data_IF_243452511948
#
_entry.id   IF_243452511948
#
_cell.length_a   1.000
_cell.length_b   1.000
_cell.length_c   1.000
_cell.angle_alpha   90.00
_cell.angle_beta   90.00
_cell.angle_gamma   90.00
#
_symmetry.space_group_name_H-M   'P 1'
#
loop_
_entity.id
_entity.type
_entity.pdbx_description
1 polymer ?
#
# COMPACT_ATOMS: atom_id res chain seq x y z
N UNK A 1 12.62 16.63 5.93
CA UNK A 1 11.24 16.00 6.61
C UNK A 1 10.26 16.37 5.53
N UNK A 2 9.85 15.53 4.98
CA UNK A 2 8.29 15.48 3.70
C UNK A 2 6.97 15.20 4.53
N UNK A 3 6.76 16.28 4.84
CA UNK A 3 5.12 15.95 5.48
C UNK A 3 4.43 16.41 3.98
N UNK A 4 3.78 15.69 3.38
CA UNK A 4 2.49 15.04 2.61
C UNK A 4 1.45 15.26 3.08
N UNK A 5 1.04 16.34 2.68
CA UNK A 5 -0.30 16.32 3.26
C UNK A 5 -1.14 15.30 2.68
N UNK A 6 -1.34 14.24 2.28
CA UNK A 6 -2.48 12.98 2.39
C UNK A 6 -2.07 11.86 3.37
N UNK A 7 -0.72 12.42 4.60
CA UNK A 7 -0.98 11.42 5.45
C UNK A 7 -2.24 11.57 6.05
N UNK A 8 -2.94 12.99 6.12
CA UNK A 8 -3.86 13.01 6.65
C UNK A 8 -5.01 12.22 6.69
N UNK A 9 -5.24 11.62 5.93
CA UNK A 9 -6.67 10.80 5.32
C UNK A 9 -6.81 9.55 6.17
N UNK A 10 -5.83 9.33 7.02
CA UNK A 10 -5.57 8.12 7.27
C UNK A 10 -6.58 8.61 8.68
N UNK A 11 -7.54 7.41 8.95
CA UNK A 11 -8.53 7.40 9.55
C UNK A 11 -7.91 7.69 11.20
N UNK A 12 -8.64 8.64 12.12
CA UNK A 12 -7.87 8.80 13.67
C UNK A 12 -7.37 7.95 14.46
N UNK A 13 -6.14 7.54 14.28
CA UNK A 13 -5.77 6.42 15.07
C UNK A 13 -4.42 5.63 14.16
N UNK A 14 -4.53 5.62 13.48
CA UNK A 14 -3.02 5.14 12.55
C UNK A 14 -2.01 5.88 12.22
N UNK A 15 -1.00 5.73 12.74
CA UNK A 15 0.38 6.32 13.01
C UNK A 15 0.65 5.32 11.93
N UNK A 16 1.65 5.87 10.76
CA UNK A 16 2.39 5.53 9.54
C UNK A 16 3.68 5.77 10.30
N UNK A 17 4.80 4.96 10.81
CA UNK A 17 5.95 5.52 10.83
C UNK A 17 6.98 5.94 10.02
N UNK A 18 6.95 7.24 9.79
CA UNK A 18 7.67 8.22 8.64
C UNK A 18 9.08 7.64 9.16
N UNK A 19 9.74 6.59 9.79
CA UNK A 19 10.99 5.81 9.56
C UNK A 19 11.65 6.17 8.33
N UNK A 20 13.43 5.53 7.86
CA UNK A 20 13.86 5.40 7.00
C UNK A 20 13.50 4.11 5.86
N UNK A 21 11.86 3.80 5.91
CA UNK A 21 11.62 3.39 4.97
C UNK A 21 11.58 3.89 3.57
N UNK A 22 12.02 2.78 2.46
CA UNK A 22 11.90 2.88 0.55
C UNK A 22 11.90 1.92 0.48
N UNK A 23 11.40 1.96 -0.69
CA UNK A 23 10.84 1.02 -1.58
C UNK A 23 12.29 -0.27 -1.45
N UNK A 24 13.00 0.27 -0.87
CA UNK A 24 14.11 -1.27 -0.71
C UNK A 24 14.22 -1.74 0.22
N UNK A 25 13.07 -1.15 1.22
CA UNK A 25 12.89 -1.67 2.31
C UNK A 25 12.45 -3.17 2.53
N UNK A 26 12.92 -4.21 3.03
CA UNK A 26 12.33 -5.53 3.63
C UNK A 26 12.21 -5.84 5.03
N UNK A 27 11.10 -6.47 5.00
CA UNK A 27 10.38 -7.12 6.45
C UNK A 27 9.75 -6.31 6.72
N UNK A 28 8.31 -5.57 5.83
CA UNK A 28 7.98 -4.17 6.30
C UNK A 28 6.05 -4.61 6.03
N UNK A 29 5.87 -4.41 7.02
CA UNK A 29 4.12 -3.76 6.61
C UNK A 29 3.85 -2.44 6.35
N UNK A 30 2.42 -2.47 5.19
CA UNK A 30 2.28 -1.30 4.49
C UNK A 30 1.03 -1.00 4.45
N UNK A 31 0.55 0.44 4.14
CA UNK A 31 -0.88 0.39 3.86
C UNK A 31 -1.15 0.90 2.59
N UNK A 32 -1.94 0.71 1.72
CA UNK A 32 -2.30 1.13 0.25
C UNK A 32 -4.19 1.29 0.42
N UNK A 33 -3.79 2.68 0.21
CA UNK A 33 -4.77 3.64 0.10
C UNK A 33 -5.57 4.05 -1.20
N UNK A 34 -6.43 3.87 -1.58
CA UNK A 34 -7.97 4.32 -2.73
C UNK A 34 -7.74 6.18 -2.16
N UNK A 35 -8.12 6.56 -3.39
CA UNK A 35 -8.04 7.82 -3.71
C UNK A 35 -9.72 8.36 -4.17
N UNK A 36 -10.00 7.03 -4.93
CA UNK A 36 -11.60 6.97 -5.29
C UNK A 36 -12.19 6.28 -4.23
N UNK A 37 -12.08 5.70 -3.53
CA UNK A 37 -12.70 4.82 -2.03
C UNK A 37 -12.25 5.33 -0.77
N UNK A 38 -13.23 6.25 -0.29
CA UNK A 38 -12.52 6.88 1.22
C UNK A 38 -12.12 5.72 2.12
N UNK A 39 -13.10 4.72 1.92
CA UNK A 39 -13.60 3.89 3.41
C UNK A 39 -12.83 2.40 3.05
N UNK A 40 -12.01 2.58 1.89
CA UNK A 40 -11.45 0.69 1.50
C UNK A 40 -9.82 1.52 1.21
N UNK A 41 -9.36 0.67 2.14
CA UNK A 41 -7.66 0.59 2.81
C UNK A 41 -7.34 -1.44 2.57
N UNK A 42 -6.32 -1.58 1.93
CA UNK A 42 -5.49 -2.74 2.13
C UNK A 42 -3.72 -2.37 3.05
N UNK A 43 -4.18 -3.42 3.88
CA UNK A 43 -2.82 -4.09 4.87
C UNK A 43 -2.44 -5.38 4.65
N UNK A 44 -0.95 -4.97 4.22
CA UNK A 44 -0.07 -6.14 3.41
C UNK A 44 1.05 -6.34 4.31
N UNK A 45 1.78 -7.06 4.35
CA UNK A 45 3.08 -7.52 4.39
C UNK A 45 3.92 -8.32 3.18
N UNK A 46 5.42 -8.60 3.54
CA UNK A 46 6.34 -8.60 2.93
C UNK A 46 7.82 -8.93 3.43
N UNK A 47 8.48 -10.31 3.37
CA UNK A 47 9.29 -10.44 3.71
C UNK A 47 10.61 -9.63 2.64
N UNK A 48 10.31 -9.61 1.59
CA UNK A 48 10.70 -9.39 -0.16
C UNK A 48 10.97 -7.46 -0.01
N UNK A 49 11.52 -7.15 -0.95
CA UNK A 49 11.57 -5.86 -1.22
C UNK A 49 10.38 -4.95 -1.34
N UNK A 50 10.05 -4.36 -0.60
CA UNK A 50 8.78 -3.70 -0.83
C UNK A 50 8.34 -3.14 -2.18
N UNK A 51 9.74 -2.82 -3.36
CA UNK A 51 9.50 -2.57 -4.56
C UNK A 51 9.09 -4.13 -5.38
N UNK A 52 9.37 -5.15 -4.92
CA UNK A 52 8.74 -6.07 -5.61
C UNK A 52 7.85 -6.01 -5.34
N UNK A 53 7.16 -6.56 -3.96
CA UNK A 53 5.88 -6.76 -3.62
C UNK A 53 5.00 -5.59 -4.02
N UNK A 54 5.17 -4.61 -4.26
CA UNK A 54 4.18 -3.18 -4.78
C UNK A 54 3.97 -3.39 -6.54
N UNK A 55 5.02 -4.11 -7.39
CA UNK A 55 5.19 -4.40 -8.40
C UNK A 55 4.36 -5.27 -8.92
N UNK A 56 4.29 -6.30 -7.76
CA UNK A 56 3.82 -7.76 -8.30
C UNK A 56 1.74 -7.77 -8.11
N UNK A 57 1.86 -6.30 -7.12
CA UNK A 57 0.53 -6.22 -7.21
C UNK A 57 -0.16 -4.72 -7.98
N UNK A 58 0.83 -4.58 -8.59
CA UNK A 58 0.68 -3.45 -10.05
C UNK A 58 0.09 -4.35 -11.92
N UNK A 59 0.91 -5.54 -11.20
CA UNK A 59 0.91 -6.59 -12.29
C UNK A 59 -0.90 -7.57 -12.24
N UNK A 60 -1.01 -7.70 -10.87
CA UNK A 60 -2.51 -8.74 -10.63
C UNK A 60 -3.14 -7.56 -11.19
N UNK A 61 -3.42 -6.13 -10.72
CA UNK A 61 -4.22 -5.44 -11.45
C UNK A 61 -4.42 -5.32 -12.33
N UNK A 62 -3.35 -5.07 -13.44
CA UNK A 62 -3.33 -5.15 -14.91
C UNK A 62 -4.07 -6.30 -15.30
N UNK A 63 -3.65 -7.99 -14.68
CA UNK A 63 -4.06 -8.21 -15.02
C UNK A 63 -5.42 -9.51 -14.85
N UNK A 64 -6.09 -8.42 -14.23
CA UNK A 64 -7.56 -8.71 -13.46
C UNK A 64 -7.32 -9.98 -12.91
N UNK A 65 -6.65 -9.82 -11.90
CA UNK A 65 -6.25 -11.53 -11.37
C UNK A 65 -7.55 -11.52 -10.40
N UNK A 66 -8.24 -12.46 -10.50
CA UNK A 66 -9.25 -13.05 -9.48
C UNK A 66 -8.90 -13.39 -8.54
N UNK A 67 -9.64 -13.28 -7.15
CA UNK A 67 -9.32 -13.69 -6.03
C UNK A 67 -8.31 -13.32 -5.17
N UNK A 68 -7.95 -11.65 -5.55
CA UNK A 68 -6.92 -10.85 -5.13
C UNK A 68 -7.69 -9.78 -4.76
N UNK A 69 -8.16 -9.44 -3.34
CA UNK A 69 -8.42 -8.67 -2.98
C UNK A 69 -7.59 -6.80 -3.40
N UNK A 70 -6.81 -6.83 -3.91
CA UNK A 70 -5.76 -5.26 -4.57
C UNK A 70 -6.01 -5.94 -5.80
N UNK A 71 -6.13 -6.74 -6.92
CA UNK A 71 -6.39 -6.77 -8.05
C UNK A 71 -7.79 -6.66 -8.39
N UNK A 72 -8.82 -7.00 -7.52
CA UNK A 72 -9.93 -6.67 -7.42
C UNK A 72 -10.70 -5.00 -7.12
N UNK A 73 -9.89 -4.57 -5.98
CA UNK A 73 -10.40 -3.24 -5.90
C UNK A 73 -9.68 -1.91 -6.77
N UNK A 74 -8.38 -2.37 -7.27
CA UNK A 74 -7.63 -1.27 -7.37
C UNK A 74 -7.70 -1.30 -9.75
N UNK A 75 -8.33 -2.03 -9.66
CA UNK A 75 -8.30 -2.38 -11.27
C UNK A 75 -9.10 -0.68 -11.83
#
# INVERSE_FOLDING_TARGET
MITDPRITILPKGIQLSTGPYSCNSSNVVYLLLCDRCPNVSYIGETSTTFRLRFNNHKASVRNNSSGLPVAEHFN
#
